data_IF_040095883709
#
_entry.id   IF_040095883709
#
_cell.length_a   1.000
_cell.length_b   1.000
_cell.length_c   1.000
_cell.angle_alpha   90.00
_cell.angle_beta   90.00
_cell.angle_gamma   90.00
#
_symmetry.space_group_name_H-M   'P 1'
#
loop_
_entity.id
_entity.type
_entity.pdbx_description
1 polymer ?
#
# COMPACT_ATOMS: atom_id res chain seq x y z
N UNK A 1 5.62 -8.90 -12.14
CA UNK A 1 5.75 -9.24 -10.64
C UNK A 1 4.84 -8.33 -9.76
N UNK A 2 3.50 -9.23 -9.70
CA UNK A 2 2.82 -8.77 -8.84
C UNK A 2 3.37 -9.27 -6.79
N UNK A 3 3.65 -7.77 -6.15
CA UNK A 3 3.97 -8.06 -5.20
C UNK A 3 3.12 -7.30 -4.24
N UNK A 4 1.81 -7.98 -3.79
CA UNK A 4 1.45 -7.02 -2.86
C UNK A 4 2.31 -7.02 -1.32
N UNK A 5 2.82 -5.90 -0.88
CA UNK A 5 3.77 -5.80 0.04
C UNK A 5 2.99 -4.99 1.13
N UNK A 6 3.06 -5.59 2.67
CA UNK A 6 1.92 -5.17 3.67
C UNK A 6 3.76 -4.20 4.31
N UNK A 7 3.49 -2.89 3.97
CA UNK A 7 4.64 -1.52 4.51
C UNK A 7 4.47 -1.61 5.90
N UNK A 8 5.62 -1.53 6.75
CA UNK A 8 5.62 -1.93 8.43
C UNK A 8 5.63 -0.46 8.77
N UNK A 9 5.58 0.11 10.50
CA UNK A 9 4.64 0.93 10.46
C UNK A 9 5.48 2.76 10.53
N UNK A 10 4.57 3.51 10.78
CA UNK A 10 4.89 4.91 10.75
C UNK A 10 5.85 4.87 12.19
N UNK A 11 7.11 5.56 11.62
CA UNK A 11 8.12 6.44 13.06
C UNK A 11 7.07 7.40 13.22
N UNK A 12 6.67 7.83 14.75
CA UNK A 12 5.26 8.61 14.27
C UNK A 12 6.58 10.17 14.69
N UNK A 13 5.26 11.30 14.18
CA UNK A 13 5.35 12.84 13.97
C UNK A 13 4.13 13.22 14.54
N UNK A 14 4.29 14.00 15.84
CA UNK A 14 2.48 14.43 15.96
C UNK A 14 2.36 15.68 15.50
N UNK A 15 0.80 15.74 15.07
CA UNK A 15 0.05 16.96 14.96
C UNK A 15 -1.35 16.62 14.91
N UNK A 16 -2.10 16.74 15.35
CA UNK A 16 -3.84 16.87 15.29
C UNK A 16 -4.01 18.68 14.63
N UNK A 17 -5.13 18.44 13.67
CA UNK A 17 -6.09 19.49 13.53
C UNK A 17 -7.46 18.54 13.45
N UNK A 18 -8.60 18.86 13.84
CA UNK A 18 -10.24 17.92 13.48
C UNK A 18 -10.75 19.74 13.12
N UNK A 19 -11.84 19.12 12.20
CA UNK A 19 -12.70 20.04 11.39
C UNK A 19 -14.09 19.16 11.19
N UNK A 20 -15.16 19.61 11.95
CA UNK A 20 -16.68 19.16 11.80
C UNK A 20 -17.43 20.40 10.83
N UNK A 21 -18.50 20.26 10.27
CA UNK A 21 -19.46 20.26 9.68
C UNK A 21 -20.42 19.78 8.79
N UNK A 22 -22.01 19.67 8.52
CA UNK A 22 -23.03 19.13 8.10
C UNK A 22 -23.47 19.72 6.98
N UNK A 23 -23.76 19.19 6.00
CA UNK A 23 -25.61 18.60 5.49
C UNK A 23 -25.35 19.01 3.84
N UNK A 24 -27.10 18.16 3.39
CA UNK A 24 -27.67 18.36 2.85
C UNK A 24 -27.28 17.49 1.08
N UNK A 25 -28.24 16.21 1.22
CA UNK A 25 -29.25 15.90 -0.08
C UNK A 25 -29.17 16.03 -1.47
N UNK A 26 -29.02 15.34 -2.42
CA UNK A 26 -29.29 14.33 -2.74
C UNK A 26 -29.06 13.56 -4.53
N UNK A 27 -28.60 12.35 -5.20
CA UNK A 27 -28.65 12.10 -5.94
C UNK A 27 -28.17 10.09 -6.15
N UNK A 28 -29.36 9.48 -6.46
CA UNK A 28 -28.39 8.04 -6.63
C UNK A 28 -27.67 7.52 -7.63
N UNK A 29 -26.64 7.39 -7.13
CA UNK A 29 -25.34 6.94 -7.23
C UNK A 29 -25.07 6.11 -6.25
N UNK A 30 -24.62 4.71 -6.10
CA UNK A 30 -23.94 4.01 -5.59
C UNK A 30 -23.43 4.96 -4.19
N UNK A 31 -24.87 4.77 -3.55
CA UNK A 31 -24.40 5.55 -1.92
C UNK A 31 -23.26 4.62 -1.26
N UNK A 32 -22.19 4.76 -1.02
CA UNK A 32 -21.31 4.21 0.09
C UNK A 32 -21.84 4.68 1.72
N UNK A 33 -22.37 3.48 1.95
CA UNK A 33 -23.29 3.71 3.16
C UNK A 33 -22.32 3.88 4.67
N UNK A 34 -22.22 5.53 4.66
CA UNK A 34 -21.11 5.91 5.90
C UNK A 34 -21.95 5.33 7.05
N UNK A 35 -23.12 4.91 7.16
CA UNK A 35 -24.10 4.93 8.67
C UNK A 35 -23.54 3.11 9.02
N UNK A 36 -23.35 2.52 7.95
CA UNK A 36 -22.68 1.15 8.12
C UNK A 36 -22.06 0.70 8.32
N UNK A 37 -20.27 2.07 8.17
CA UNK A 37 -19.00 1.53 8.65
C UNK A 37 -19.12 2.62 9.64
N UNK A 38 -19.47 3.31 10.28
CA UNK A 38 -18.95 4.16 11.24
C UNK A 38 -19.08 3.14 12.52
N UNK A 39 -20.35 2.76 12.39
CA UNK A 39 -20.68 1.75 13.93
C UNK A 39 -19.18 0.55 13.99
N UNK A 40 -18.70 0.07 12.37
CA UNK A 40 -17.94 -0.75 12.30
C UNK A 40 -16.49 -0.29 13.20
N UNK A 41 -16.01 0.97 12.70
CA UNK A 41 -15.26 1.31 13.31
C UNK A 41 -14.86 2.26 14.43
N UNK A 42 -16.04 2.40 14.99
CA UNK A 42 -16.09 3.82 16.24
C UNK A 42 -16.25 2.81 17.79
N UNK A 43 -17.29 1.49 17.51
CA UNK A 43 -18.10 0.50 18.50
C UNK A 43 -16.88 -0.04 19.46
N UNK A 44 -15.53 -0.37 18.99
CA UNK A 44 -14.30 -0.87 19.66
C UNK A 44 -13.09 -0.06 20.21
N UNK A 45 -13.39 0.79 19.67
CA UNK A 45 -11.78 1.39 19.96
C UNK A 45 -11.98 2.56 20.84
N UNK A 46 -12.93 2.70 21.82
CA UNK A 46 -12.95 3.45 23.17
C UNK A 46 -13.61 3.17 24.10
N UNK A 47 -13.29 2.97 25.45
CA UNK A 47 -14.24 2.33 26.42
C UNK A 47 -15.43 3.62 27.02
N UNK A 48 -16.62 3.21 27.44
CA UNK A 48 -16.88 3.88 28.58
C UNK A 48 -16.72 5.09 29.01
N UNK A 49 -15.58 5.55 28.83
CA UNK A 49 -14.75 7.19 29.44
C UNK A 49 -14.78 7.59 28.08
N UNK A 50 -14.61 6.90 27.04
CA UNK A 50 -14.00 7.70 25.87
C UNK A 50 -12.65 7.77 25.63
N UNK A 51 -11.68 6.82 26.61
CA UNK A 51 -10.57 6.61 26.35
C UNK A 51 -10.10 5.43 25.50
N UNK A 52 -9.25 6.13 24.28
CA UNK A 52 -9.37 5.01 23.07
C UNK A 52 -7.49 3.99 23.56
N UNK A 53 -8.71 2.99 23.13
CA UNK A 53 -7.59 1.48 23.55
C UNK A 53 -6.66 1.20 22.17
N UNK A 54 -6.76 1.62 20.82
CA UNK A 54 -6.18 1.77 19.34
C UNK A 54 -5.26 1.28 19.39
N UNK A 55 -4.25 1.95 20.50
CA UNK A 55 -3.03 0.88 20.54
C UNK A 55 -2.62 -0.04 21.52
N UNK A 56 -3.43 -0.31 22.31
CA UNK A 56 -3.56 -1.52 23.35
C UNK A 56 -4.57 -2.80 22.23
N UNK A 57 -5.57 -2.71 22.11
CA UNK A 57 -6.05 -3.60 21.11
C UNK A 57 -5.57 -3.95 20.05
N UNK A 58 -5.52 -4.99 19.73
CA UNK A 58 -4.86 -6.19 18.34
C UNK A 58 -5.66 -5.77 17.16
N UNK A 59 -6.73 -5.16 17.43
CA UNK A 59 -7.70 -4.98 16.17
C UNK A 59 -6.49 -4.10 14.98
N UNK A 60 -6.92 -4.50 13.76
CA UNK A 60 -5.78 -4.17 12.80
C UNK A 60 -6.20 -2.93 12.54
N UNK A 61 -7.60 -2.12 12.55
CA UNK A 61 -7.98 -0.69 12.59
C UNK A 61 -7.26 0.03 12.57
N UNK A 62 -6.91 1.20 12.00
CA UNK A 62 -7.60 1.03 10.50
C UNK A 62 -6.43 1.06 9.89
N UNK A 63 -7.16 0.28 8.63
CA UNK A 63 -6.06 -0.21 7.53
C UNK A 63 -6.33 0.97 6.11
N UNK A 64 -5.66 1.29 5.49
CA UNK A 64 -5.78 2.15 4.06
C UNK A 64 -4.93 1.65 2.64
N UNK A 65 -5.13 1.95 2.06
CA UNK A 65 -4.83 1.46 0.60
C UNK A 65 -3.85 2.03 -0.12
N UNK A 66 -2.75 1.94 -0.38
CA UNK A 66 -2.03 2.85 -1.04
C UNK A 66 -1.65 2.31 -2.68
N UNK A 67 -1.98 2.93 -3.84
CA UNK A 67 -2.32 2.85 -4.94
C UNK A 67 -0.94 3.07 -5.73
N UNK A 68 -0.05 2.62 -6.80
CA UNK A 68 0.98 3.53 -7.64
C UNK A 68 0.18 3.26 -9.05
N UNK A 69 0.07 4.67 -9.64
CA UNK A 69 -0.18 4.82 -11.02
C UNK A 69 0.48 5.49 -11.64
N UNK A 70 0.99 5.57 -12.83
CA UNK A 70 1.11 6.59 -13.60
C UNK A 70 0.67 6.42 -15.21
N UNK A 71 0.03 7.49 -15.99
CA UNK A 71 -0.11 7.71 -17.68
C UNK A 71 1.04 7.48 -18.19
N UNK A 72 1.41 6.36 -19.03
CA UNK A 72 1.97 6.74 -19.88
C UNK A 72 1.87 7.19 -21.00
N UNK A 73 0.87 7.64 -21.58
CA UNK A 73 0.50 8.25 -22.60
C UNK A 73 0.20 9.33 -22.83
N UNK A 74 0.27 10.23 -21.55
CA UNK A 74 0.34 11.59 -20.81
C UNK A 74 1.52 12.21 -21.75
N UNK A 75 1.27 13.52 -22.53
CA UNK A 75 2.88 13.95 -23.21
C UNK A 75 3.91 14.68 -22.06
N UNK A 76 3.61 15.33 -21.36
CA UNK A 76 3.84 15.62 -20.15
C UNK A 76 4.67 14.79 -19.76
N UNK A 77 4.79 13.56 -19.03
CA UNK A 77 5.31 12.54 -18.84
C UNK A 77 5.79 11.81 -19.81
N UNK A 78 5.82 11.49 -20.98
CA UNK A 78 6.62 10.98 -21.98
C UNK A 78 7.88 11.62 -22.30
N UNK A 79 7.56 13.08 -22.16
CA UNK A 79 8.79 14.54 -22.32
C UNK A 79 9.68 14.22 -21.29
N UNK A 80 9.24 13.78 -20.30
CA UNK A 80 10.11 14.41 -18.50
C UNK A 80 10.90 12.71 -18.67
N UNK A 81 9.94 11.84 -19.20
CA UNK A 81 11.06 10.33 -19.20
C UNK A 81 11.55 10.49 -20.17
N UNK A 82 12.04 10.92 -21.83
CA UNK A 82 12.67 11.30 -22.64
C UNK A 82 13.74 12.24 -22.20
N UNK A 83 14.22 13.22 -21.51
CA UNK A 83 14.45 13.77 -20.62
C UNK A 83 16.10 13.17 -20.12
N UNK A 84 15.22 12.35 -19.10
CA UNK A 84 15.91 11.77 -17.68
C UNK A 84 16.31 9.88 -18.41
N UNK A 85 15.66 9.39 -19.38
CA UNK A 85 16.27 7.98 -19.91
C UNK A 85 16.48 7.65 -20.94
N UNK A 86 17.89 6.94 -21.29
CA UNK A 86 18.39 6.96 -22.37
C UNK A 86 17.62 6.37 -23.64
N UNK A 87 18.00 7.03 -25.02
CA UNK A 87 16.73 6.40 -26.08
C UNK A 87 16.99 4.88 -26.04
N UNK A 88 17.95 4.42 -26.36
CA UNK A 88 17.39 3.19 -26.09
C UNK A 88 16.76 2.04 -25.16
N UNK A 89 16.46 2.78 -24.02
CA UNK A 89 15.60 1.97 -22.82
C UNK A 89 14.30 2.94 -23.49
N UNK A 90 14.17 3.96 -23.59
CA UNK A 90 12.83 4.59 -23.99
C UNK A 90 11.66 3.81 -24.68
N UNK A 91 11.63 2.91 -25.67
CA UNK A 91 10.52 1.54 -26.06
C UNK A 91 10.11 0.42 -25.43
N UNK A 92 11.38 0.21 -24.08
CA UNK A 92 11.11 -0.65 -22.85
C UNK A 92 10.08 0.26 -21.99
N UNK A 93 10.80 1.44 -21.55
CA UNK A 93 9.85 2.19 -20.73
C UNK A 93 8.76 2.51 -20.80
N UNK A 94 8.11 3.06 -22.12
CA UNK A 94 7.58 3.35 -22.60
C UNK A 94 6.10 2.06 -23.19
N UNK A 95 6.30 1.39 -23.40
CA UNK A 95 5.61 0.02 -22.90
C UNK A 95 5.30 -0.08 -21.18
N UNK A 96 6.25 -0.19 -20.41
CA UNK A 96 5.91 0.14 -19.02
C UNK A 96 4.99 0.58 -18.52
N UNK A 97 4.91 1.77 -19.00
CA UNK A 97 3.76 2.83 -18.56
C UNK A 97 2.28 2.84 -19.39
N UNK A 98 2.12 2.26 -20.09
CA UNK A 98 1.00 2.12 -20.97
C UNK A 98 -0.39 1.64 -20.21
N UNK A 99 -0.89 2.78 -19.90
CA UNK A 99 -2.13 2.60 -19.04
C UNK A 99 -3.35 1.92 -19.93
N UNK A 100 -3.99 0.92 -18.99
CA UNK A 100 -4.78 -0.09 -19.59
C UNK A 100 -6.42 0.09 -19.07
N UNK A 101 -6.89 1.12 -18.22
CA UNK A 101 -7.83 1.13 -17.23
C UNK A 101 -7.07 0.64 -16.18
N UNK A 102 -6.10 -0.34 -15.80
CA UNK A 102 -6.08 -0.82 -14.60
C UNK A 102 -6.61 -0.89 -13.03
N UNK A 103 -5.86 0.60 -13.19
CA UNK A 103 -6.22 1.41 -11.99
C UNK A 103 -7.88 1.39 -11.68
N UNK A 104 -8.79 1.44 -12.75
CA UNK A 104 -10.32 1.51 -12.66
C UNK A 104 -11.01 0.41 -11.81
N UNK A 105 -10.17 -0.79 -12.50
CA UNK A 105 -10.80 -1.89 -12.68
C UNK A 105 -10.32 -2.20 -11.05
N UNK A 106 -8.93 -2.08 -11.10
CA UNK A 106 -8.30 -2.57 -9.34
C UNK A 106 -8.90 -1.97 -8.23
N UNK A 107 -9.49 -0.82 -7.95
CA UNK A 107 -10.24 -0.07 -7.43
C UNK A 107 -11.34 -0.29 -7.09
N UNK A 108 -12.42 -1.10 -8.36
CA UNK A 108 -13.66 -1.37 -8.22
C UNK A 108 -13.57 -2.97 -7.94
N UNK A 109 -12.61 -3.76 -7.40
CA UNK A 109 -12.43 -4.83 -7.02
C UNK A 109 -11.79 -4.68 -5.59
N UNK A 110 -11.26 -3.55 -5.04
CA UNK A 110 -10.65 -3.45 -3.34
C UNK A 110 -12.24 -2.94 -2.92
N UNK A 111 -13.14 -2.57 -3.69
CA UNK A 111 -14.60 -2.33 -2.73
C UNK A 111 -15.27 -3.18 -2.87
N UNK A 112 -15.21 -4.31 -4.38
CA UNK A 112 -15.74 -5.31 -4.02
C UNK A 112 -15.64 -6.72 -2.76
N UNK A 113 -14.49 -6.42 -2.71
CA UNK A 113 -14.06 -7.56 -1.98
C UNK A 113 -12.62 -7.25 -0.71
N UNK A 114 -12.75 -5.85 -0.39
CA UNK A 114 -12.11 -5.29 1.07
C UNK A 114 -13.02 -3.73 1.59
N UNK A 115 -13.86 -4.10 1.87
CA UNK A 115 -14.79 -3.04 2.17
C UNK A 115 -14.47 -2.47 3.56
N UNK A 116 -13.88 -3.05 4.87
CA UNK A 116 -12.86 -2.35 5.35
C UNK A 116 -12.07 -2.05 5.41
N UNK A 117 -11.58 -1.26 3.86
CA UNK A 117 -10.37 -0.47 4.26
C UNK A 117 -11.01 1.18 4.35
N UNK A 118 -10.07 1.41 5.31
CA UNK A 118 -10.60 2.95 5.88
C UNK A 118 -10.58 4.08 4.67
N UNK A 119 -9.45 4.32 4.20
CA UNK A 119 -8.46 5.08 3.04
C UNK A 119 -8.30 4.72 2.16
N UNK A 120 -8.52 5.08 0.53
CA UNK A 120 -7.36 5.22 -0.31
C UNK A 120 -6.80 6.18 -0.69
N UNK A 121 -5.21 6.15 -0.81
CA UNK A 121 -4.49 6.87 -1.48
C UNK A 121 -4.03 6.32 -3.12
N UNK A 122 -3.78 7.22 -3.74
CA UNK A 122 -3.43 7.15 -5.72
C UNK A 122 -2.03 7.99 -5.32
N UNK A 123 -1.01 7.28 -5.37
CA UNK A 123 0.14 8.05 -6.02
C UNK A 123 0.54 7.88 -6.90
N UNK A 124 0.48 9.09 -7.64
CA UNK A 124 1.21 9.71 -8.77
C UNK A 124 2.51 10.47 -9.33
N UNK A 125 2.48 10.75 -10.40
CA UNK A 125 3.14 12.09 -10.94
C UNK A 125 2.48 13.27 -11.45
N UNK A 126 2.09 13.13 -10.49
CA UNK A 126 1.63 14.71 -10.75
C UNK A 126 -0.08 14.69 -11.31
N UNK A 127 -0.14 13.49 -11.93
CA UNK A 127 -1.47 12.95 -13.10
C UNK A 127 -3.30 12.61 -12.59
N UNK A 128 -3.88 13.08 -12.99
CA UNK A 128 -4.98 12.87 -12.88
C UNK A 128 -5.79 11.68 -13.28
N UNK A 129 -6.26 10.71 -13.23
CA UNK A 129 -7.34 9.73 -13.94
C UNK A 129 -8.54 10.73 -14.38
N UNK A 130 -8.93 10.96 -15.90
CA UNK A 130 -9.74 11.56 -16.01
C UNK A 130 -11.49 11.32 -15.44
N UNK A 131 -11.32 9.43 -14.90
CA UNK A 131 -12.22 8.83 -14.68
C UNK A 131 -12.71 9.33 -13.29
N UNK A 132 -11.57 9.32 -12.37
CA UNK A 132 -12.02 9.50 -10.94
C UNK A 132 -12.13 10.58 -10.34
N UNK A 133 -13.29 9.91 -9.43
CA UNK A 133 -14.21 11.16 -8.24
C UNK A 133 -13.66 11.57 -7.51
N UNK A 134 -13.05 12.76 -7.70
CA UNK A 134 -12.36 13.99 -6.78
C UNK A 134 -13.03 14.51 -5.28
N UNK A 135 -14.21 14.16 -5.85
CA UNK A 135 -14.98 14.95 -4.24
C UNK A 135 -15.19 13.84 -3.44
N UNK A 136 -14.83 12.62 -3.44
CA UNK A 136 -15.10 11.13 -2.47
C UNK A 136 -14.04 11.47 -1.43
N UNK A 137 -14.51 11.62 -0.13
CA UNK A 137 -13.68 11.83 1.10
C UNK A 137 -12.93 10.82 1.46
N UNK A 138 -13.07 9.71 0.98
CA UNK A 138 -12.27 8.49 1.69
C UNK A 138 -11.29 8.06 0.37
N UNK A 139 -11.20 9.37 -0.53
CA UNK A 139 -9.76 9.13 -1.57
C UNK A 139 -8.88 10.48 -1.41
N UNK A 140 -8.08 10.06 -1.71
CA UNK A 140 -6.51 11.17 -1.67
C UNK A 140 -5.45 10.72 -2.76
N UNK A 141 -5.48 12.13 -3.69
CA UNK A 141 -4.79 11.53 -4.68
C UNK A 141 -3.45 12.13 -4.30
N UNK A 142 -1.66 11.72 -4.16
CA UNK A 142 -1.05 12.00 -3.63
C UNK A 142 0.23 12.35 -4.74
N UNK A 143 1.14 13.31 -4.92
CA UNK A 143 2.06 13.63 -5.76
C UNK A 143 3.32 12.39 -4.96
N UNK A 144 4.12 12.77 -5.93
CA UNK A 144 5.31 12.29 -6.06
C UNK A 144 6.18 13.21 -4.63
N UNK A 145 5.49 14.54 -5.25
CA UNK A 145 6.73 15.69 -4.56
C UNK A 145 6.13 15.84 -2.98
N UNK A 146 4.78 14.82 -2.95
CA UNK A 146 4.07 15.41 -1.78
C UNK A 146 4.61 14.58 -0.90
N UNK A 147 5.85 13.60 -1.14
CA UNK A 147 6.43 12.24 -0.44
C UNK A 147 7.92 12.14 -0.39
N UNK A 148 8.18 12.82 -1.15
CA UNK A 148 9.37 12.78 -0.85
C UNK A 148 10.42 14.28 -0.03
N UNK A 149 10.97 13.92 0.40
CA UNK A 149 12.45 14.99 1.34
C UNK A 149 12.55 15.78 0.07
N UNK A 150 13.28 15.11 -0.30
CA UNK A 150 14.30 15.99 -0.87
C UNK A 150 13.67 16.06 -2.82
N UNK A 151 13.13 17.12 -3.01
CA UNK A 151 13.01 17.64 -4.45
C UNK A 151 13.74 17.07 -5.76
N UNK A 152 14.81 17.52 -5.25
CA UNK A 152 16.28 16.84 -6.37
C UNK A 152 16.46 15.29 -6.94
N UNK A 153 15.84 14.66 -6.31
CA UNK A 153 15.70 13.00 -6.72
C UNK A 153 14.49 13.00 -7.39
N UNK A 154 13.42 13.81 -7.37
CA UNK A 154 12.60 14.08 -8.28
C UNK A 154 13.12 14.64 -10.08
N UNK A 155 12.26 13.84 -11.11
CA UNK A 155 11.59 13.19 -11.35
C UNK A 155 12.13 11.85 -10.98
N UNK A 156 11.50 11.26 -10.48
CA UNK A 156 12.00 9.75 -10.47
C UNK A 156 10.59 8.55 -11.47
N UNK A 157 11.44 7.26 -11.73
CA UNK A 157 10.35 7.07 -13.03
C UNK A 157 10.84 5.42 -11.97
N UNK A 158 11.16 5.03 -10.53
CA UNK A 158 11.91 4.27 -9.97
C UNK A 158 11.13 3.45 -9.41
N UNK A 159 10.46 2.56 -9.23
CA UNK A 159 8.71 2.33 -8.35
C UNK A 159 9.53 1.86 -6.95
N UNK A 160 10.74 1.24 -6.47
CA UNK A 160 11.11 1.04 -5.71
C UNK A 160 11.24 2.58 -4.44
N UNK A 161 12.11 3.57 -5.54
CA UNK A 161 12.28 4.51 -5.26
C UNK A 161 10.86 5.09 -4.24
N UNK A 162 10.03 4.65 -4.86
CA UNK A 162 8.41 5.80 -4.39
C UNK A 162 7.92 5.01 -3.75
N UNK A 163 8.21 3.35 -3.37
CA UNK A 163 7.35 2.61 -2.62
C UNK A 163 7.97 2.80 -1.13
N UNK A 164 9.12 2.95 -1.28
CA UNK A 164 10.41 3.23 -0.30
C UNK A 164 9.77 4.44 0.50
N UNK A 165 9.19 5.57 -0.16
CA UNK A 165 8.54 6.54 0.44
C UNK A 165 7.19 7.03 0.68
N UNK A 166 6.49 5.71 1.01
CA UNK A 166 4.94 5.75 0.73
C UNK A 166 4.14 6.12 2.04
N UNK A 167 4.68 5.75 3.12
CA UNK A 167 4.93 5.50 4.84
C UNK A 167 4.87 7.22 4.73
N UNK A 168 5.46 8.00 4.28
CA UNK A 168 5.15 9.68 4.83
C UNK A 168 4.31 10.14 4.33
N UNK A 169 3.19 9.64 3.33
CA UNK A 169 1.63 10.38 3.14
C UNK A 169 1.15 10.77 4.56
N UNK A 170 0.77 12.43 4.31
CA UNK A 170 0.19 12.64 5.36
C UNK A 170 -1.32 12.09 5.54
N UNK A 171 -1.69 11.66 6.51
CA UNK A 171 -2.65 11.26 7.29
C UNK A 171 -2.78 9.66 7.24
N UNK A 172 -1.85 9.23 6.49
CA UNK A 172 -2.27 7.20 6.51
C UNK A 172 -1.56 6.76 7.66
N UNK A 173 -2.73 5.73 7.80
CA UNK A 173 -2.52 4.71 8.96
C UNK A 173 -1.20 4.27 9.23
N UNK A 174 -0.80 3.66 10.07
CA UNK A 174 0.61 2.82 10.98
C UNK A 174 0.49 1.34 9.75
N UNK A 175 -1.26 1.39 9.89
CA UNK A 175 -1.15 -0.06 8.77
C UNK A 175 -1.78 0.18 7.41
N UNK A 176 -0.85 0.06 6.73
CA UNK A 176 -2.01 0.17 5.13
C UNK A 176 -1.22 -1.29 4.16
N UNK A 177 -2.25 -1.65 3.15
CA UNK A 177 -1.59 -1.94 2.04
C UNK A 177 -1.41 -1.69 1.27
N UNK A 178 -0.18 -2.26 0.43
CA UNK A 178 0.53 -1.50 -0.79
C UNK A 178 -0.31 -2.35 -2.28
N UNK A 179 -0.90 -1.67 -2.91
CA UNK A 179 -0.82 -2.28 -4.44
C UNK A 179 -0.28 -1.31 -5.54
N UNK A 180 0.15 -1.89 -6.36
CA UNK A 180 -0.14 -1.52 -8.20
C UNK A 180 -1.32 -1.51 -8.91
N UNK A 181 -1.17 -0.81 -9.49
CA UNK A 181 -2.24 -0.32 -10.21
C UNK A 181 -3.04 -1.79 -10.92
N UNK A 182 -1.93 -2.60 -11.82
CA UNK A 182 -2.11 -4.16 -11.94
C UNK A 182 -2.77 -5.23 -11.24
N UNK A 183 -2.95 -4.68 -9.92
CA UNK A 183 -3.49 -5.83 -8.86
C UNK A 183 -5.12 -5.55 -8.58
N UNK A 184 -5.10 -6.91 -8.70
CA UNK A 184 -7.13 -6.95 -8.61
C UNK A 184 -7.19 -8.35 -7.70
N UNK A 185 -8.27 -7.55 -7.10
CA UNK A 185 -8.70 -8.94 -6.22
C UNK A 185 -9.91 -9.83 -6.68
N UNK A 186 -9.64 -11.08 -6.58
CA UNK A 186 -10.53 -12.08 -7.31
C UNK A 186 -11.32 -12.60 -6.10
N UNK A 187 -11.72 -12.31 -4.34
CA UNK A 187 -12.39 -13.00 -3.80
C UNK A 187 -12.31 -12.18 -2.29
N UNK A 188 -13.05 -12.12 -1.41
CA UNK A 188 -13.21 -11.31 -0.18
C UNK A 188 -12.04 -11.72 0.51
N UNK A 189 -11.23 -10.51 0.93
CA UNK A 189 -9.83 -10.56 1.91
C UNK A 189 -10.44 -9.98 3.62
N UNK A 190 -9.49 -10.49 4.08
CA UNK A 190 -9.71 -9.80 5.71
C UNK A 190 -8.36 -9.61 5.94
N UNK A 191 -8.42 -8.11 6.95
CA UNK A 191 -6.87 -8.04 8.00
C UNK A 191 -6.09 -9.11 8.62
N UNK A 192 -7.18 -10.03 8.64
CA UNK A 192 -6.20 -11.17 8.85
C UNK A 192 -5.17 -12.17 8.30
N UNK A 193 -5.83 -11.64 6.70
CA UNK A 193 -4.97 -12.64 5.79
C UNK A 193 -3.59 -11.87 5.51
N UNK A 194 -3.44 -10.74 6.34
CA UNK A 194 -2.05 -10.10 6.37
C UNK A 194 -1.42 -9.50 7.51
N UNK A 195 -2.08 -10.23 8.69
CA UNK A 195 -1.35 -9.72 9.59
C UNK A 195 -1.66 -10.83 11.19
N UNK A 196 -1.02 -11.37 11.48
CA UNK A 196 -0.71 -12.41 12.61
C UNK A 196 -1.64 -11.35 14.07
N UNK A 197 -1.82 -12.67 15.11
CA UNK A 197 -2.90 -11.55 16.34
C UNK A 197 -1.33 -11.20 16.98
N UNK A 198 -0.29 -12.01 16.66
CA UNK A 198 0.93 -11.22 17.50
C UNK A 198 1.59 -10.03 17.08
N UNK A 199 0.75 -9.48 15.91
CA UNK A 199 1.08 -8.30 15.29
C UNK A 199 2.55 -8.37 13.72
N UNK A 200 2.73 -9.47 13.77
CA UNK A 200 3.42 -9.97 12.92
C UNK A 200 3.18 -9.56 11.60
N UNK A 201 3.64 -9.49 10.18
CA UNK A 201 3.16 -9.79 8.56
C UNK A 201 3.17 -11.29 8.32
N UNK A 202 2.14 -11.17 7.35
CA UNK A 202 1.86 -12.55 6.60
C UNK A 202 2.56 -12.38 5.47
N UNK A 203 3.71 -13.48 4.92
CA UNK A 203 3.93 -13.55 3.52
C UNK A 203 3.66 -14.28 2.67
N UNK A 204 3.00 -14.05 1.86
CA UNK A 204 2.77 -14.85 0.04
C UNK A 204 3.38 -14.91 -0.60
N UNK A 205 4.33 -15.54 -0.92
CA UNK A 205 5.59 -15.43 -2.05
C UNK A 205 5.07 -16.12 -3.14
N UNK A 206 5.19 -15.83 -4.14
CA UNK A 206 4.98 -16.27 -5.77
C UNK A 206 5.54 -17.94 -5.90
N UNK A 207 6.52 -18.11 -4.88
CA UNK A 207 7.17 -19.19 -5.19
C UNK A 207 7.53 -19.93 -4.07
N UNK A 208 8.03 -20.82 -3.57
CA UNK A 208 8.58 -21.17 -2.41
C UNK A 208 10.17 -20.68 -2.63
N UNK A 209 10.47 -19.97 -1.37
CA UNK A 209 12.06 -19.86 -1.20
C UNK A 209 12.60 -21.04 -1.07
N UNK A 210 13.71 -21.77 -2.15
CA UNK A 210 14.35 -22.68 -2.17
C UNK A 210 15.43 -22.69 -0.89
N UNK A 211 15.35 -24.21 -0.26
CA UNK A 211 16.04 -23.70 1.15
C UNK A 211 17.95 -23.78 0.97
N UNK A 212 18.78 -23.27 1.27
CA UNK A 212 19.90 -23.19 1.16
C UNK A 212 20.60 -24.03 1.14
N UNK A 213 20.41 -25.56 1.24
CA UNK A 213 20.90 -26.61 1.36
C UNK A 213 19.89 -27.72 1.35
N UNK A 214 19.98 -29.06 0.85
CA UNK A 214 19.32 -29.96 0.59
C UNK A 214 18.46 -30.71 1.82
N UNK A 215 19.38 -30.59 3.39
CA UNK A 215 18.91 -30.46 4.57
C UNK A 215 18.87 -29.54 5.26
N UNK A 216 18.46 -28.07 4.69
CA UNK A 216 18.60 -27.34 5.87
C UNK A 216 17.43 -26.17 5.69
N UNK A 217 16.21 -26.47 5.90
CA UNK A 217 14.63 -25.48 6.46
C UNK A 217 15.12 -24.01 6.48
N UNK A 218 14.99 -23.35 5.83
CA UNK A 218 15.32 -21.81 6.40
C UNK A 218 14.45 -21.49 7.88
N UNK A 219 13.81 -22.45 8.73
CA UNK A 219 13.43 -21.84 9.34
C UNK A 219 14.53 -22.43 10.54
N UNK A 220 15.69 -23.18 10.31
CA UNK A 220 16.39 -23.60 11.27
C UNK A 220 17.58 -22.34 11.24
N UNK A 221 18.15 -21.94 9.86
CA UNK A 221 18.70 -20.96 9.76
C UNK A 221 18.87 -19.48 11.05
N UNK A 222 19.72 -19.41 11.69
CA UNK A 222 19.42 -17.93 12.56
C UNK A 222 18.65 -18.36 13.99
N UNK A 223 18.30 -19.50 14.45
CA UNK A 223 17.22 -20.36 15.15
C UNK A 223 17.95 -20.47 16.58
N UNK A 224 19.26 -20.39 16.84
CA UNK A 224 19.67 -20.04 18.19
C UNK A 224 20.63 -21.61 18.35
N UNK A 225 20.32 -22.57 17.54
CA UNK A 225 20.89 -23.58 17.75
C UNK A 225 22.11 -23.82 16.86
N UNK A 226 22.86 -24.87 16.47
CA UNK A 226 24.18 -24.80 15.66
C UNK A 226 23.95 -26.28 14.87
N UNK A 227 22.95 -26.01 13.18
CA UNK A 227 22.77 -26.94 12.69
C UNK A 227 23.74 -27.26 11.71
N UNK A 228 24.43 -28.83 12.04
CA UNK A 228 25.37 -28.88 11.00
C UNK A 228 24.98 -28.88 9.45
N UNK A 229 23.83 -29.31 9.58
CA UNK A 229 23.17 -29.09 7.72
C UNK A 229 23.42 -27.77 7.55
N UNK A 230 23.30 -26.76 8.31
CA UNK A 230 23.01 -25.53 8.27
C UNK A 230 24.73 -24.41 8.00
N UNK A 231 25.88 -25.09 8.08
CA UNK A 231 26.79 -24.46 8.37
C UNK A 231 27.24 -24.70 7.01
N UNK A 232 27.03 -24.01 5.76
CA UNK A 232 27.33 -23.65 4.29
C UNK A 232 27.63 -22.21 4.21
N UNK A 233 28.08 -22.26 3.37
CA UNK A 233 28.17 -20.82 2.62
C UNK A 233 26.69 -20.13 2.56
N UNK A 234 26.22 -20.86 1.29
CA UNK A 234 24.79 -20.63 1.39
C UNK A 234 23.72 -20.50 2.15
N UNK A 235 24.04 -20.47 3.12
CA UNK A 235 23.28 -20.92 4.42
C UNK A 235 23.44 -19.28 5.34
N UNK A 236 25.18 -19.17 4.92
CA UNK A 236 25.73 -18.02 5.74
C UNK A 236 26.21 -18.77 7.21
N UNK A 237 26.31 -19.92 7.00
CA UNK A 237 26.90 -20.65 8.12
C UNK A 237 25.81 -20.84 9.68
N UNK A 238 25.23 -20.72 9.12
CA UNK A 238 23.90 -20.99 10.02
C UNK A 238 23.31 -19.56 10.73
N UNK A 239 23.17 -18.52 9.57
CA UNK A 239 22.81 -17.24 10.19
C UNK A 239 23.87 -16.54 11.37
N UNK A 240 25.06 -16.39 11.44
CA UNK A 240 26.37 -16.07 11.82
C UNK A 240 26.46 -14.57 11.35
#
# INVERSE_FOLDING_TARGET
MLSLRVIAPKVGGKNRKMYCQNHIKMKVWLTWSKEKYEAVFHSFNDNILGRSFQKKLCQHVPIDVVYTWVNGSDPVFLENLQKHVPVVDLSVAASRFSDKDELRYSLRSLEMYAPWVRHVYIVTNGQIPSWLDMDNPRMTLVSHEDIFLNKSDLPTFSSPAIESHIHRIPGISDKFLYFNDDVMLGAEIWPEDFVTQAGGQKVYLAWWVPDCSEVCPWAWVGDGSCDHACNTTLCEFDGD
#
